data_IF_508431384787
#
_entry.id   IF_508431384787
#
_cell.length_a   1.000
_cell.length_b   1.000
_cell.length_c   1.000
_cell.angle_alpha   90.00
_cell.angle_beta   90.00
_cell.angle_gamma   90.00
#
_symmetry.space_group_name_H-M   'P 1'
#
loop_
_entity.id
_entity.type
_entity.pdbx_description
1 polymer ?
#
# COMPACT_ATOMS: atom_id res chain seq x y z
N UNK A 1 41.80 -25.20 40.02
CA UNK A 1 41.17 -26.67 39.61
C UNK A 1 39.82 -27.21 39.45
N UNK A 2 38.94 -27.46 38.23
CA UNK A 2 37.61 -27.31 38.00
C UNK A 2 36.66 -26.64 38.10
N UNK A 3 36.65 -25.66 37.53
CA UNK A 3 35.69 -25.57 35.96
C UNK A 3 34.10 -26.51 36.40
N UNK A 4 32.88 -25.32 36.50
CA UNK A 4 31.97 -25.74 36.19
C UNK A 4 31.37 -25.52 34.67
N UNK A 5 30.98 -26.51 33.75
CA UNK A 5 30.80 -26.31 32.58
C UNK A 5 29.15 -25.84 32.63
N UNK A 6 29.07 -24.51 31.90
CA UNK A 6 28.05 -23.70 31.20
C UNK A 6 27.21 -24.36 30.27
N UNK A 7 26.32 -24.93 29.64
CA UNK A 7 26.04 -25.50 28.68
C UNK A 7 25.50 -24.32 28.05
N UNK A 8 25.65 -23.77 27.57
CA UNK A 8 24.55 -22.27 26.50
C UNK A 8 24.35 -22.92 25.20
N UNK A 9 23.23 -23.13 24.91
CA UNK A 9 22.50 -23.91 23.82
C UNK A 9 22.66 -22.64 23.21
N UNK A 10 23.62 -22.89 22.07
CA UNK A 10 23.72 -21.65 20.62
C UNK A 10 22.01 -21.77 19.98
N UNK A 11 21.44 -21.78 20.13
CA UNK A 11 20.12 -21.85 18.76
C UNK A 11 20.59 -20.48 17.91
N UNK A 12 21.24 -20.95 16.82
CA UNK A 12 21.69 -19.85 16.00
C UNK A 12 20.02 -19.38 14.76
N UNK A 13 19.31 -18.77 15.54
CA UNK A 13 18.45 -18.26 14.76
C UNK A 13 18.62 -17.26 14.19
N UNK A 14 19.57 -17.32 12.52
CA UNK A 14 19.36 -16.16 11.30
C UNK A 14 17.89 -16.45 11.03
N UNK A 15 16.94 -15.49 11.60
CA UNK A 15 16.09 -14.89 11.17
C UNK A 15 16.57 -13.67 10.37
N UNK A 16 16.18 -12.96 9.62
CA UNK A 16 16.67 -11.74 8.36
C UNK A 16 15.88 -10.75 9.42
N UNK A 17 16.66 -9.61 9.94
CA UNK A 17 16.15 -8.26 10.65
C UNK A 17 15.08 -8.11 9.05
N UNK A 18 14.44 -8.16 8.79
CA UNK A 18 12.88 -7.45 7.52
C UNK A 18 13.44 -5.85 8.64
N UNK A 19 13.87 -5.05 7.95
CA UNK A 19 13.70 -3.41 7.89
C UNK A 19 12.33 -3.11 8.63
N UNK A 20 11.68 -3.11 9.54
CA UNK A 20 10.58 -2.45 9.80
C UNK A 20 10.89 -0.81 8.76
N UNK A 21 10.32 -0.90 7.82
CA UNK A 21 9.62 0.38 7.02
C UNK A 21 9.09 1.48 8.20
N UNK A 22 10.19 2.18 8.48
CA UNK A 22 8.70 3.51 9.72
C UNK A 22 8.08 4.24 8.88
N UNK A 23 6.68 4.01 8.96
CA UNK A 23 5.73 4.40 8.05
C UNK A 23 5.44 5.96 8.76
N UNK A 24 6.50 6.68 7.69
CA UNK A 24 6.08 8.18 8.02
C UNK A 24 4.77 8.65 8.00
N UNK A 25 4.02 8.55 9.23
CA UNK A 25 2.50 9.10 9.05
C UNK A 25 2.10 10.59 8.18
N UNK A 26 2.77 11.18 7.44
CA UNK A 26 2.40 12.02 6.75
C UNK A 26 0.70 11.90 6.87
N UNK A 27 0.70 12.63 7.46
CA UNK A 27 -1.19 13.27 7.66
C UNK A 27 -1.61 13.86 6.32
N UNK A 28 -2.37 13.41 5.44
CA UNK A 28 -3.07 13.75 4.31
C UNK A 28 -3.49 15.08 5.07
N UNK A 29 -3.94 16.55 4.14
CA UNK A 29 -4.07 17.33 3.76
C UNK A 29 -5.63 16.96 3.92
N UNK A 30 -6.86 18.14 4.79
CA UNK A 30 -7.43 18.13 4.72
C UNK A 30 -8.54 18.62 3.90
N UNK A 31 -9.08 17.65 2.70
CA UNK A 31 -10.15 17.69 1.86
C UNK A 31 -11.43 19.25 2.18
N UNK A 32 -11.91 20.10 1.98
CA UNK A 32 -12.78 21.00 1.91
C UNK A 32 -12.98 21.43 0.68
N UNK A 33 -14.81 21.99 0.55
CA UNK A 33 -14.92 22.57 -0.13
C UNK A 33 -15.48 23.77 0.23
N UNK A 34 -14.95 25.05 -0.28
CA UNK A 34 -15.14 26.20 -0.34
C UNK A 34 -16.15 26.84 -1.71
N UNK A 35 -17.25 27.20 -1.24
CA UNK A 35 -17.92 27.54 -2.70
C UNK A 35 -18.11 25.84 -3.97
N UNK A 36 -17.52 26.55 -4.96
CA UNK A 36 -17.97 25.66 -5.75
C UNK A 36 -16.56 24.64 -6.25
N UNK A 37 -15.59 25.06 -5.23
CA UNK A 37 -14.35 24.60 -5.39
C UNK A 37 -13.88 23.48 -4.50
N UNK A 38 -12.73 22.69 -4.54
CA UNK A 38 -11.84 22.07 -3.49
C UNK A 38 -10.91 22.62 -3.81
N UNK A 39 -10.49 22.01 -2.17
CA UNK A 39 -9.25 22.27 -1.77
C UNK A 39 -8.17 21.09 -0.90
N UNK A 40 -6.98 21.29 -1.16
CA UNK A 40 -6.65 20.02 -0.03
C UNK A 40 -5.50 21.18 0.82
N UNK A 41 -5.72 21.28 2.24
CA UNK A 41 -5.36 21.95 2.57
C UNK A 41 -5.36 23.75 2.41
N UNK A 42 -4.33 24.59 1.55
CA UNK A 42 -4.43 25.67 1.04
C UNK A 42 -4.60 25.76 -0.13
N UNK A 43 -4.37 24.79 -0.87
CA UNK A 43 -4.16 24.44 -2.31
C UNK A 43 -5.30 23.96 -3.36
N UNK A 44 -5.88 24.65 -3.92
CA UNK A 44 -6.89 24.51 -5.24
C UNK A 44 -6.85 22.61 -5.65
N UNK A 45 -7.32 22.04 -5.33
CA UNK A 45 -7.48 20.62 -5.73
C UNK A 45 -8.19 20.37 -7.33
N UNK A 46 -7.40 20.07 -8.36
CA UNK A 46 -8.16 19.70 -9.05
C UNK A 46 -8.24 18.06 -9.21
N UNK A 47 -9.27 17.26 -9.49
CA UNK A 47 -9.47 16.08 -9.90
C UNK A 47 -9.35 15.92 -11.23
N UNK A 48 -7.85 14.85 -11.27
CA UNK A 48 -7.86 13.92 -12.52
C UNK A 48 -7.87 12.58 -12.01
N UNK A 49 -9.16 12.40 -12.01
CA UNK A 49 -9.75 10.64 -11.44
C UNK A 49 -9.52 9.71 -12.36
N UNK A 50 -9.10 8.87 -12.28
CA UNK A 50 -9.42 7.51 -12.58
C UNK A 50 -10.63 6.61 -12.30
N UNK A 51 -11.53 5.68 -12.33
CA UNK A 51 -12.01 4.58 -12.26
C UNK A 51 -10.85 3.41 -11.58
N UNK A 52 -11.02 2.86 -10.51
CA UNK A 52 -9.94 1.71 -10.23
C UNK A 52 -10.94 0.76 -10.10
N UNK A 53 -10.94 -0.26 -10.52
CA UNK A 53 -11.15 -1.97 -10.38
C UNK A 53 -10.36 -2.85 -10.43
N UNK A 54 -9.88 -4.42 -9.50
CA UNK A 54 -9.20 -4.87 -9.73
C UNK A 54 -8.95 -6.08 -10.49
N UNK A 55 -9.84 -5.76 -11.33
CA UNK A 55 -10.49 -6.94 -12.53
C UNK A 55 -10.01 -6.84 -13.40
N UNK A 56 -8.52 -7.71 -13.74
CA UNK A 56 -8.30 -7.89 -15.61
C UNK A 56 -8.85 -8.53 -16.38
N UNK A 57 -8.81 -7.78 -17.83
CA UNK A 57 -9.57 -8.13 -18.73
C UNK A 57 -8.82 -9.79 -18.90
N UNK A 58 -9.75 -10.26 -19.30
CA UNK A 58 -10.28 -12.04 -19.69
C UNK A 58 -10.15 -12.46 -18.43
N UNK A 59 -10.60 -12.14 -17.25
CA UNK A 59 -10.58 -13.32 -16.31
C UNK A 59 -12.20 -12.75 -15.44
N UNK A 60 -12.72 -13.47 -14.81
CA UNK A 60 -14.03 -13.28 -13.89
C UNK A 60 -14.05 -12.52 -13.13
N UNK A 61 -14.92 -11.26 -13.27
CA UNK A 61 -14.41 -10.38 -11.87
C UNK A 61 -15.32 -10.90 -10.64
N UNK A 62 -16.14 -12.26 -10.84
CA UNK A 62 -16.80 -12.65 -9.40
C UNK A 62 -15.87 -13.73 -9.11
N UNK A 63 -15.07 -14.12 -9.89
CA UNK A 63 -13.76 -14.94 -8.96
C UNK A 63 -13.04 -14.38 -8.25
N UNK A 64 -13.34 -15.15 -6.91
CA UNK A 64 -12.56 -14.52 -5.91
C UNK A 64 -10.75 -14.34 -5.83
N UNK A 65 -10.27 -12.97 -5.78
CA UNK A 65 -8.85 -13.16 -6.12
C UNK A 65 -8.29 -13.99 -5.20
N UNK A 66 -8.03 -15.56 -4.72
CA UNK A 66 -7.19 -16.05 -4.30
C UNK A 66 -6.45 -16.19 -5.21
N UNK A 67 -5.09 -15.34 -5.20
CA UNK A 67 -3.99 -15.49 -6.23
C UNK A 67 -3.36 -15.83 -4.22
N UNK A 68 -3.18 -16.70 -3.82
CA UNK A 68 -2.28 -17.58 -2.55
C UNK A 68 -0.91 -16.91 -3.54
N UNK A 69 -0.45 -15.41 -2.69
CA UNK A 69 1.10 -14.91 -3.43
C UNK A 69 1.21 -14.15 -3.85
N UNK A 70 0.40 -13.32 -4.74
CA UNK A 70 0.58 -11.95 -5.15
C UNK A 70 0.19 -10.70 -3.98
N UNK A 71 -0.42 -10.64 -3.08
CA UNK A 71 -0.41 -9.91 -2.46
C UNK A 71 -0.50 -8.21 -2.87
N UNK A 72 0.12 -7.16 -2.10
CA UNK A 72 0.22 -6.02 -2.64
C UNK A 72 0.35 -5.27 -4.10
N UNK A 73 1.48 -6.77 -4.56
CA UNK A 73 2.53 -6.12 -5.61
C UNK A 73 2.02 -5.39 -6.56
N UNK A 74 0.75 -6.27 -7.21
CA UNK A 74 -0.12 -6.00 -8.03
C UNK A 74 -0.96 -4.74 -8.04
N UNK A 75 -1.20 -4.06 -6.33
CA UNK A 75 -2.08 -3.07 -6.29
C UNK A 75 -1.00 -1.59 -6.39
N UNK A 76 0.35 -1.87 -6.51
CA UNK A 76 1.62 -1.04 -6.18
C UNK A 76 2.28 -0.89 -8.23
N UNK A 77 2.07 -2.09 -8.77
CA UNK A 77 2.57 -1.87 -10.12
C UNK A 77 1.01 -1.13 -11.21
N UNK A 78 -0.18 -1.40 -10.95
CA UNK A 78 -0.97 -0.38 -11.34
C UNK A 78 -1.42 1.41 -10.87
N UNK A 79 -1.16 0.98 -9.34
CA UNK A 79 -1.16 2.34 -8.96
C UNK A 79 0.59 3.52 -9.32
N UNK A 80 1.68 2.87 -10.14
CA UNK A 80 2.58 3.14 -10.59
C UNK A 80 2.24 4.04 -11.81
N UNK A 81 1.32 3.03 -12.63
CA UNK A 81 0.63 2.79 -14.00
C UNK A 81 -0.25 4.47 -14.03
N UNK A 82 -0.69 4.38 -12.70
CA UNK A 82 -2.04 5.60 -12.82
C UNK A 82 -0.92 7.01 -12.36
N UNK A 83 -0.30 6.84 -11.54
CA UNK A 83 0.62 8.07 -11.14
C UNK A 83 1.51 8.25 -12.52
N UNK A 84 1.94 7.27 -13.12
CA UNK A 84 2.75 7.97 -14.62
C UNK A 84 1.97 8.51 -15.44
N UNK A 85 0.68 7.97 -15.66
CA UNK A 85 -0.64 8.91 -16.35
C UNK A 85 -1.20 10.36 -16.15
N UNK A 86 0.00 10.46 -14.57
CA UNK A 86 -0.40 11.76 -14.12
C UNK A 86 -1.83 12.13 -13.40
N UNK A 87 -2.63 11.07 -13.19
CA UNK A 87 -3.89 10.91 -12.51
C UNK A 87 -3.73 11.29 -10.90
N UNK A 88 -4.00 11.96 -9.80
CA UNK A 88 -3.90 11.68 -8.84
C UNK A 88 -5.13 11.49 -7.56
N UNK A 89 -5.98 10.94 -8.00
CA UNK A 89 -7.43 10.67 -7.42
C UNK A 89 -7.71 9.27 -8.44
N UNK A 90 -8.06 8.50 -7.49
CA UNK A 90 -8.82 6.96 -7.46
C UNK A 90 -10.37 6.70 -7.30
N UNK A 91 -11.33 6.40 -8.33
CA UNK A 91 -12.60 6.11 -7.39
C UNK A 91 -12.80 4.63 -7.72
N UNK A 92 -12.74 3.95 -6.66
CA UNK A 92 -13.30 2.50 -6.38
C UNK A 92 -14.08 2.56 -6.42
N UNK A 93 -14.73 0.85 -6.68
CA UNK A 93 -16.28 0.94 -6.46
C UNK A 93 -16.46 -0.15 -5.69
N UNK A 94 -15.38 -0.98 -4.75
CA UNK A 94 -15.65 -1.55 -3.88
C UNK A 94 -14.34 -1.26 -2.91
N UNK A 95 -14.50 -1.40 -1.83
CA UNK A 95 -13.45 -0.85 -0.73
C UNK A 95 -12.43 -2.05 -0.43
N UNK A 96 -11.63 -2.11 -1.34
CA UNK A 96 -9.74 -2.78 -1.33
C UNK A 96 -9.13 -2.57 -0.08
#
# INVERSE_FOLDING_TARGET
>A
MNTARAFAILVSSLLPVVPTLAQETTSFPKVTVRGSELYAGDEKLRLLSVGYDHCRPGQDPESPMAYQGYGYDLVDSDMAKIKAAGFNSIRTWHLI
#
